data_IF_709644790784
#
_entry.id   IF_709644790784
#
_cell.length_a   1.000
_cell.length_b   1.000
_cell.length_c   1.000
_cell.angle_alpha   90.00
_cell.angle_beta   90.00
_cell.angle_gamma   90.00
#
_symmetry.space_group_name_H-M   'P 1'
#
loop_
_entity.id
_entity.type
_entity.pdbx_description
1 polymer ?
#
# COMPACT_ATOMS: atom_id res chain seq x y z
N UNK A 1 -29.05 12.56 -0.58
CA UNK A 1 -27.50 12.36 -1.46
C UNK A 1 -27.88 13.12 -3.11
N UNK A 2 -29.15 13.32 -3.17
CA UNK A 2 -29.86 13.94 -4.64
C UNK A 2 -29.31 14.99 -4.60
N UNK A 3 -28.89 16.17 -3.99
CA UNK A 3 -27.81 17.30 -4.49
C UNK A 3 -26.62 17.34 -4.89
N UNK A 4 -26.01 16.56 -3.86
CA UNK A 4 -24.71 16.04 -4.01
C UNK A 4 -24.24 17.67 -3.31
N UNK A 5 -24.94 18.47 -2.79
CA UNK A 5 -24.61 19.83 -1.38
C UNK A 5 -23.58 19.07 -0.32
N UNK A 6 -22.86 19.51 0.41
CA UNK A 6 -22.53 19.85 1.19
C UNK A 6 -23.67 20.03 2.80
N UNK A 7 -23.58 19.28 3.77
CA UNK A 7 -24.43 20.14 4.67
C UNK A 7 -23.79 20.97 5.32
N UNK A 8 -25.19 22.02 5.82
CA UNK A 8 -24.02 23.07 6.97
C UNK A 8 -23.50 22.56 7.76
N UNK A 9 -22.06 23.38 7.70
CA UNK A 9 -21.14 23.01 8.79
C UNK A 9 -20.04 21.92 8.11
N UNK A 10 -20.49 21.65 7.27
CA UNK A 10 -19.60 20.46 6.59
C UNK A 10 -18.89 21.05 5.35
N UNK A 11 -17.87 21.56 5.18
CA UNK A 11 -16.42 21.76 3.43
C UNK A 11 -16.21 20.60 3.39
N UNK A 12 -16.10 20.32 1.73
CA UNK A 12 -15.30 19.83 0.82
C UNK A 12 -14.51 20.00 0.00
N UNK A 13 -13.14 19.76 -0.01
CA UNK A 13 -12.63 20.17 -1.30
C UNK A 13 -11.55 19.15 -1.69
N UNK A 14 -11.05 19.61 -3.14
CA UNK A 14 -10.03 18.82 -3.46
C UNK A 14 -8.29 19.18 -2.82
N UNK A 15 -8.04 18.52 -3.18
CA UNK A 15 -6.10 18.53 -2.30
C UNK A 15 -5.22 18.94 -3.56
N UNK A 16 -6.52 19.04 -5.00
CA UNK A 16 -5.48 19.04 -6.26
C UNK A 16 -4.04 18.31 -6.42
N UNK A 17 -3.15 18.89 -7.41
CA UNK A 17 -1.75 17.68 -7.99
C UNK A 17 -1.33 17.77 -6.74
N UNK A 18 -1.16 16.50 -6.72
CA UNK A 18 0.63 15.79 -5.47
C UNK A 18 1.76 15.37 -5.96
N UNK A 19 2.54 15.36 -5.65
CA UNK A 19 3.71 14.56 -6.05
C UNK A 19 3.86 13.24 -6.76
N UNK A 20 2.94 12.57 -6.17
CA UNK A 20 2.59 11.31 -6.69
C UNK A 20 1.17 10.84 -6.51
N UNK A 21 0.57 9.84 -6.84
CA UNK A 21 -0.69 9.56 -7.07
C UNK A 21 -1.91 10.58 -7.74
N UNK A 22 -1.14 10.97 -9.17
CA UNK A 22 -2.31 12.30 -9.32
C UNK A 22 -3.58 12.01 -9.90
N UNK A 23 -3.30 10.37 -10.65
CA UNK A 23 -4.85 9.92 -10.44
C UNK A 23 -5.48 9.25 -9.60
N UNK A 24 -4.95 9.13 -8.69
CA UNK A 24 -6.49 8.91 -7.18
C UNK A 24 -6.60 10.42 -6.74
N UNK A 25 -7.87 10.21 -6.68
CA UNK A 25 -8.76 11.62 -6.13
C UNK A 25 -8.93 11.38 -4.59
N UNK A 26 -8.06 12.72 -4.07
CA UNK A 26 -7.79 13.07 -3.02
C UNK A 26 -8.81 14.30 -2.74
N UNK A 27 -9.23 14.41 -1.45
CA UNK A 27 -10.01 15.01 -0.88
C UNK A 27 -10.09 15.75 0.52
N UNK A 28 -9.93 16.64 0.69
CA UNK A 28 -10.56 17.13 1.90
C UNK A 28 -11.93 17.14 2.77
N UNK A 29 -11.89 16.88 3.86
CA UNK A 29 -13.35 17.24 4.78
C UNK A 29 -12.84 17.95 5.92
N UNK A 30 -13.85 19.04 6.60
CA UNK A 30 -13.96 19.67 7.64
C UNK A 30 -14.98 19.77 8.00
N UNK A 31 -15.36 19.48 9.24
CA UNK A 31 -16.52 19.14 9.94
C UNK A 31 -16.13 20.75 10.85
N UNK A 32 -17.65 21.73 11.06
CA UNK A 32 -17.39 22.73 12.10
C UNK A 32 -18.47 22.46 12.86
N UNK A 33 -18.54 22.30 13.78
CA UNK A 33 -20.21 22.68 15.08
C UNK A 33 -21.32 21.46 14.20
N UNK A 34 -20.99 20.34 13.63
CA UNK A 34 -21.97 19.84 13.48
C UNK A 34 -22.34 18.56 14.13
N UNK A 35 -23.88 18.64 14.12
CA UNK A 35 -24.67 17.88 15.69
C UNK A 35 -25.03 16.88 14.81
N UNK A 36 -24.77 15.51 15.48
CA UNK A 36 -25.38 14.33 14.65
C UNK A 36 -25.69 13.40 15.66
N UNK A 37 -26.78 12.53 15.28
CA UNK A 37 -27.65 11.78 16.11
C UNK A 37 -26.51 10.71 16.55
N UNK A 38 -26.45 9.98 18.25
CA UNK A 38 -25.29 9.38 18.93
C UNK A 38 -25.46 8.10 17.58
N UNK A 39 -26.66 7.47 16.77
CA UNK A 39 -26.59 6.75 15.62
C UNK A 39 -25.67 6.37 14.75
N UNK A 40 -25.26 7.73 14.52
CA UNK A 40 -24.41 7.54 13.40
C UNK A 40 -22.99 7.42 13.60
N UNK A 41 -22.37 7.62 15.31
CA UNK A 41 -21.15 6.72 15.58
C UNK A 41 -21.05 5.23 14.99
N UNK A 42 -20.11 4.81 14.19
CA UNK A 42 -19.37 3.70 14.41
C UNK A 42 -19.17 2.78 15.61
N UNK A 43 -20.16 2.38 15.89
CA UNK A 43 -20.50 1.76 17.52
C UNK A 43 -20.09 0.36 17.32
N UNK A 44 -19.43 -0.60 16.51
CA UNK A 44 -18.79 -1.83 16.68
C UNK A 44 -18.01 -2.10 17.86
N UNK A 45 -17.50 -0.98 17.91
CA UNK A 45 -16.18 -1.12 18.91
C UNK A 45 -16.71 -0.64 20.46
N UNK A 46 -17.17 0.72 20.68
CA UNK A 46 -16.83 1.62 21.07
C UNK A 46 -18.80 2.51 21.04
N UNK A 47 -19.28 2.63 22.32
CA UNK A 47 -20.56 3.14 22.51
C UNK A 47 -20.15 4.51 23.17
N UNK A 48 -21.23 5.87 22.84
CA UNK A 48 -21.24 6.88 23.52
C UNK A 48 -22.70 6.16 24.59
N UNK A 49 -22.29 6.14 26.05
CA UNK A 49 -23.33 6.57 27.07
C UNK A 49 -24.46 7.42 26.72
N UNK A 50 -26.02 7.28 27.36
CA UNK A 50 -26.78 8.28 27.51
C UNK A 50 -26.81 8.95 28.17
N UNK A 51 -25.65 9.44 29.44
CA UNK A 51 -25.30 10.42 30.05
C UNK A 51 -23.74 10.84 29.13
N UNK A 52 -23.11 10.34 28.14
CA UNK A 52 -22.54 11.53 27.50
C UNK A 52 -20.88 10.57 27.75
N UNK A 53 -20.34 9.33 28.15
CA UNK A 53 -19.21 8.97 28.52
C UNK A 53 -19.06 7.89 27.61
N UNK A 54 -17.94 7.90 27.28
CA UNK A 54 -17.13 7.14 26.14
C UNK A 54 -16.69 5.48 26.34
N UNK A 55 -17.25 5.02 26.36
CA UNK A 55 -16.81 3.17 26.48
C UNK A 55 -16.26 2.74 25.03
N UNK A 56 -15.18 2.02 25.29
CA UNK A 56 -14.62 1.12 24.52
C UNK A 56 -14.62 -0.40 24.87
N UNK A 57 -15.46 -1.32 24.06
CA UNK A 57 -16.47 -2.23 23.96
C UNK A 57 -15.01 -3.45 23.42
N UNK A 58 -14.39 -3.55 23.06
CA UNK A 58 -13.37 -3.87 22.39
C UNK A 58 -11.86 -4.28 22.85
N UNK A 59 -11.17 -4.79 23.03
CA UNK A 59 -9.63 -5.27 23.20
C UNK A 59 -9.00 -4.25 22.25
N UNK A 60 -8.53 -3.02 23.07
CA UNK A 60 -7.69 -2.11 22.20
C UNK A 60 -6.83 -2.86 21.08
N UNK A 61 -6.03 -4.06 21.20
CA UNK A 61 -5.02 -4.93 20.08
C UNK A 61 -5.70 -5.08 18.74
N UNK A 62 -7.45 -5.01 18.97
CA UNK A 62 -8.31 -5.11 17.60
C UNK A 62 -7.86 -3.98 16.46
N UNK A 63 -6.98 -3.04 16.83
CA UNK A 63 -7.10 -1.48 16.43
C UNK A 63 -5.78 -1.83 15.22
N UNK A 64 -4.64 -2.17 16.50
CA UNK A 64 -2.98 -2.89 15.77
C UNK A 64 -3.48 -4.12 14.65
N UNK A 65 -4.82 -5.06 14.43
CA UNK A 65 -4.88 -6.11 13.47
C UNK A 65 -5.13 -5.78 12.42
N UNK A 66 -6.00 -4.15 12.20
CA UNK A 66 -6.27 -3.20 11.06
C UNK A 66 -5.01 -2.74 10.42
N UNK A 67 -4.24 -2.49 11.57
CA UNK A 67 -2.89 -1.59 10.77
C UNK A 67 -2.54 -2.85 10.34
N UNK A 68 -1.54 -3.88 11.01
CA UNK A 68 -0.53 -4.68 10.85
C UNK A 68 -1.77 -5.15 9.37
N UNK A 69 -2.58 -5.99 9.07
CA UNK A 69 -3.56 -6.41 7.91
C UNK A 69 -2.74 -5.26 6.78
N UNK A 70 -3.15 -3.66 6.94
CA UNK A 70 -2.32 -2.98 5.74
C UNK A 70 -1.21 -2.71 5.60
N UNK A 71 -0.08 -2.90 6.62
CA UNK A 71 1.10 -2.77 6.52
C UNK A 71 2.00 -4.20 5.70
N UNK A 72 0.82 -5.30 6.04
CA UNK A 72 0.96 -6.63 5.06
C UNK A 72 0.77 -6.21 3.53
N UNK A 73 -0.30 -6.06 3.33
CA UNK A 73 -0.96 -5.87 1.94
C UNK A 73 0.58 -5.10 1.50
N UNK A 74 1.10 -3.37 2.08
CA UNK A 74 2.38 -2.77 1.37
C UNK A 74 3.42 -3.90 1.19
N UNK A 75 3.77 -5.06 2.11
CA UNK A 75 4.99 -6.06 1.59
C UNK A 75 4.53 -6.71 0.66
N UNK A 76 3.80 -7.36 0.50
CA UNK A 76 2.76 -7.88 -0.80
C UNK A 76 3.12 -6.98 -2.11
N UNK A 77 2.71 -6.30 -1.91
CA UNK A 77 2.57 -5.36 -2.99
C UNK A 77 4.08 -4.62 -3.62
N UNK A 78 5.18 -4.72 -2.63
CA UNK A 78 6.32 -4.20 -2.82
C UNK A 78 6.73 -5.47 -3.78
N UNK A 79 6.70 -6.56 -3.27
CA UNK A 79 7.52 -7.41 -4.07
C UNK A 79 6.68 -7.49 -5.50
N UNK A 80 5.42 -7.69 -5.57
CA UNK A 80 5.14 -7.63 -6.70
C UNK A 80 5.53 -6.25 -7.82
N UNK A 81 5.80 -4.91 -7.20
CA UNK A 81 6.49 -4.12 -7.69
C UNK A 81 7.89 -4.10 -8.32
N UNK A 82 8.52 -4.66 -7.53
CA UNK A 82 10.06 -5.17 -7.71
C UNK A 82 9.89 -6.01 -9.26
N UNK A 83 9.07 -7.04 -8.92
CA UNK A 83 8.74 -8.19 -10.49
C UNK A 83 9.01 -6.94 -11.41
N UNK A 84 7.61 -6.24 -11.44
CA UNK A 84 7.17 -5.65 -12.68
C UNK A 84 8.43 -5.02 -13.26
N UNK A 85 8.99 -4.00 -11.83
CA UNK A 85 10.59 -3.15 -12.42
C UNK A 85 11.52 -3.95 -13.09
N UNK A 86 11.71 -5.30 -12.51
CA UNK A 86 12.47 -6.07 -12.88
C UNK A 86 12.33 -6.74 -14.59
N UNK A 87 11.35 -7.33 -15.03
CA UNK A 87 10.62 -7.59 -16.17
C UNK A 87 10.93 -6.08 -17.21
N UNK A 88 10.30 -5.05 -16.73
CA UNK A 88 10.41 -3.73 -18.26
C UNK A 88 11.87 -3.65 -17.96
N UNK A 89 13.25 -3.41 -16.95
CA UNK A 89 14.04 -3.42 -16.98
C UNK A 89 15.19 -4.27 -17.66
N UNK A 90 14.72 -5.31 -17.57
CA UNK A 90 15.69 -6.92 -18.10
C UNK A 90 14.98 -6.39 -19.39
N UNK A 91 14.07 -6.45 -20.06
CA UNK A 91 13.38 -6.14 -21.66
C UNK A 91 13.98 -5.03 -22.50
N UNK A 92 14.18 -4.06 -21.35
CA UNK A 92 14.92 -2.52 -22.29
C UNK A 92 16.15 -2.79 -22.27
N UNK A 93 16.85 -3.83 -21.65
CA UNK A 93 18.66 -3.60 -21.51
C UNK A 93 18.99 -5.15 -22.44
N UNK A 94 17.59 -6.15 -22.85
CA UNK A 94 17.64 -6.61 -24.26
C UNK A 94 17.75 -6.07 -25.29
N UNK A 95 17.30 -5.08 -25.29
CA UNK A 95 17.10 -4.68 -26.48
C UNK A 95 18.01 -2.70 -26.81
N UNK A 96 18.30 -2.47 -25.72
CA UNK A 96 18.85 -1.49 -25.89
C UNK A 96 20.83 -1.48 -26.09
N UNK A 97 21.31 -0.57 -26.92
CA UNK A 97 22.52 -0.71 -27.04
C UNK A 97 23.11 0.30 -26.65
N UNK A 98 24.00 0.50 -26.30
CA UNK A 98 25.14 1.90 -25.76
C UNK A 98 26.72 1.40 -25.73
N UNK A 99 27.77 2.20 -26.06
CA UNK A 99 28.77 2.32 -26.00
C UNK A 99 29.30 1.25 -27.16
N UNK A 100 30.62 1.43 -28.01
CA UNK A 100 31.57 0.68 -28.50
C UNK A 100 31.77 -0.70 -28.46
N UNK A 101 31.00 -1.74 -29.05
CA UNK A 101 31.45 -2.99 -28.13
C UNK A 101 33.17 -3.31 -28.46
N UNK A 102 34.00 -2.94 -29.56
CA UNK A 102 35.10 -2.92 -29.43
C UNK A 102 35.75 -1.90 -29.52
N UNK A 103 37.00 -1.37 -29.65
CA UNK A 103 37.90 -0.07 -30.08
C UNK A 103 37.87 -0.50 -31.65
N UNK A 104 37.43 0.80 -32.17
CA UNK A 104 37.19 1.03 -33.56
C UNK A 104 36.12 0.37 -34.14
N UNK A 105 35.18 -0.28 -33.55
CA UNK A 105 33.86 -0.71 -34.18
C UNK A 105 32.92 0.40 -33.50
N UNK A 106 31.62 0.44 -35.01
CA UNK A 106 30.66 1.27 -34.56
C UNK A 106 29.45 0.73 -34.03
N UNK A 107 29.74 -0.35 -33.67
CA UNK A 107 28.34 -1.30 -33.23
C UNK A 107 28.92 -1.14 -31.13
N UNK A 108 27.34 -0.81 -31.42
CA UNK A 108 27.18 -1.13 -29.33
C UNK A 108 27.11 -2.09 -29.33
N UNK A 109 27.26 -2.21 -27.82
CA UNK A 109 26.80 -3.53 -26.84
C UNK A 109 25.63 -3.16 -26.21
N UNK A 110 24.49 -4.84 -26.23
CA UNK A 110 23.69 -4.81 -25.34
C UNK A 110 24.19 -3.70 -23.80
N UNK A 111 23.25 -3.66 -23.45
CA UNK A 111 23.22 -3.24 -22.40
C UNK A 111 23.13 -4.50 -21.22
N UNK A 112 22.36 -5.05 -21.25
CA UNK A 112 22.48 -6.61 -20.86
C UNK A 112 23.82 -7.25 -20.91
N UNK A 113 24.62 -7.30 -21.59
CA UNK A 113 26.14 -7.76 -22.26
C UNK A 113 27.11 -6.78 -20.93
N UNK A 114 26.49 -6.31 -20.41
CA UNK A 114 27.79 -5.63 -18.96
C UNK A 114 27.05 -6.16 -17.68
N UNK A 115 28.47 -6.98 -17.22
CA UNK A 115 28.45 -7.23 -16.22
C UNK A 115 27.81 -6.91 -15.16
N UNK A 116 28.38 -5.42 -14.76
CA UNK A 116 27.87 -4.76 -13.62
C UNK A 116 26.03 -4.63 -13.57
N UNK A 117 25.32 -4.30 -15.27
CA UNK A 117 24.00 -4.24 -15.50
C UNK A 117 23.50 -5.36 -14.73
N UNK A 118 23.95 -6.60 -15.46
CA UNK A 118 23.66 -8.14 -15.02
C UNK A 118 23.20 -8.31 -13.50
N UNK A 119 24.34 -7.65 -12.98
CA UNK A 119 24.17 -7.96 -11.26
C UNK A 119 23.23 -6.85 -10.68
N UNK A 120 22.89 -6.42 -11.22
CA UNK A 120 22.04 -5.14 -11.05
C UNK A 120 20.69 -5.76 -10.93
N UNK A 121 20.18 -6.30 -12.02
CA UNK A 121 19.33 -6.83 -12.23
C UNK A 121 18.84 -8.64 -11.70
N UNK A 122 19.88 -9.41 -11.48
CA UNK A 122 20.08 -10.39 -10.92
C UNK A 122 19.62 -10.12 -9.26
N UNK A 123 19.97 -9.00 -9.15
CA UNK A 123 19.78 -8.50 -7.13
C UNK A 123 18.21 -8.53 -7.13
N UNK A 124 17.88 -7.64 -8.22
CA UNK A 124 16.37 -6.91 -8.34
C UNK A 124 15.61 -8.16 -8.15
N UNK A 125 15.85 -9.03 -8.89
CA UNK A 125 14.58 -9.99 -9.62
C UNK A 125 14.55 -11.25 -7.88
N UNK A 126 16.17 -11.24 -7.65
CA UNK A 126 16.20 -12.36 -6.31
C UNK A 126 15.60 -11.26 -4.96
N UNK A 127 15.70 -9.78 -4.93
CA UNK A 127 15.22 -9.23 -3.63
C UNK A 127 13.41 -10.01 -4.32
N UNK A 128 13.10 -9.55 -5.26
CA UNK A 128 11.78 -9.65 -5.70
C UNK A 128 10.40 -10.72 -5.03
N UNK A 129 11.84 -11.91 -5.47
CA UNK A 129 11.45 -13.34 -5.27
C UNK A 129 11.21 -13.60 -3.75
N UNK A 130 12.37 -12.95 -2.82
CA UNK A 130 12.66 -13.27 -1.54
C UNK A 130 11.29 -12.14 -1.02
N UNK A 131 10.65 -11.24 -1.37
CA UNK A 131 9.34 -10.11 -0.60
C UNK A 131 8.36 -10.69 -0.73
N UNK A 132 8.58 -11.21 -2.15
CA UNK A 132 7.36 -11.93 -2.88
C UNK A 132 7.04 -13.07 -1.45
N UNK A 133 7.61 -13.73 -1.74
CA UNK A 133 7.72 -15.13 -0.92
C UNK A 133 7.61 -15.01 1.05
N UNK A 134 8.23 -14.05 1.54
CA UNK A 134 7.89 -13.42 2.79
C UNK A 134 6.69 -12.78 2.73
N UNK A 135 6.38 -11.76 2.05
CA UNK A 135 4.65 -11.41 1.99
C UNK A 135 4.08 -12.52 2.09
N UNK A 136 3.81 -13.79 1.66
CA UNK A 136 3.23 -14.72 1.29
C UNK A 136 2.83 -15.52 2.36
N UNK A 137 4.20 -15.68 3.07
CA UNK A 137 4.12 -16.44 4.66
C UNK A 137 3.45 -15.57 5.42
N UNK A 138 4.15 -14.50 5.42
CA UNK A 138 3.35 -13.63 6.32
C UNK A 138 2.40 -13.28 6.49
N UNK A 139 1.66 -13.60 5.59
CA UNK A 139 -0.51 -13.59 4.74
C UNK A 139 -1.06 -14.74 5.46
N UNK A 140 0.21 -16.10 5.63
CA UNK A 140 -0.11 -17.39 5.99
C UNK A 140 -0.47 -17.08 7.67
N UNK A 141 0.47 -16.74 8.19
CA UNK A 141 0.25 -16.47 9.72
C UNK A 141 -0.40 -15.80 10.37
N UNK A 142 -0.63 -14.55 9.48
CA UNK A 142 -1.57 -13.22 9.83
C UNK A 142 -3.29 -13.87 10.10
N UNK A 143 -3.03 -14.92 8.74
CA UNK A 143 -4.26 -15.45 8.75
C UNK A 143 -4.35 -16.55 9.87
N UNK A 144 -3.52 -17.36 10.47
CA UNK A 144 -3.62 -17.81 12.10
C UNK A 144 -4.17 -17.39 12.88
N UNK A 145 -3.02 -15.90 12.90
CA UNK A 145 -3.55 -15.16 14.44
C UNK A 145 -4.86 -14.95 14.38
N UNK A 146 -5.41 -14.06 13.28
CA UNK A 146 -6.60 -13.56 13.22
C UNK A 146 -7.92 -14.94 13.58
N UNK A 147 -7.64 -16.28 13.34
CA UNK A 147 -8.44 -17.50 13.91
C UNK A 147 -8.16 -18.09 15.15
N UNK A 148 -6.81 -17.81 15.83
CA UNK A 148 -6.54 -18.10 17.21
C UNK A 148 -7.42 -16.80 17.91
N UNK A 149 -7.19 -15.64 17.45
CA UNK A 149 -8.21 -14.42 17.90
C UNK A 149 -9.15 -14.61 18.48
N UNK A 150 -9.85 -15.07 17.01
CA UNK A 150 -11.29 -15.81 16.72
C UNK A 150 -12.03 -16.48 17.46
N UNK A 151 -11.04 -17.12 18.11
CA UNK A 151 -11.48 -18.59 18.96
C UNK A 151 -10.93 -18.29 20.44
N UNK A 152 -10.50 -17.13 20.59
CA UNK A 152 -9.96 -16.81 21.94
C UNK A 152 -9.12 -17.48 22.63
N UNK A 153 -7.91 -17.88 22.17
CA UNK A 153 -6.79 -18.33 22.25
C UNK A 153 -5.82 -17.49 22.77
N UNK A 154 -5.23 -16.80 23.42
CA UNK A 154 -4.62 -15.56 23.75
C UNK A 154 -3.24 -16.10 24.15
#
# INVERSE_FOLDING_TARGET
METHEPLPGIEVGDLGTKLGYTSVDNGYLLIKNLRVPRSALLARFSEITKEGDFELKSDPRLLYQIMSKTRLGIIQACGFNIFRSGIVATRYAVCRRQFANQKGTKEERKLLDYQVHMELLGKNIANGLTIFLVGRTLGELFKQCQTEFADGDF
#
